data_IF_796494791687
#
_entry.id   IF_796494791687
#
_cell.length_a   1.000
_cell.length_b   1.000
_cell.length_c   1.000
_cell.angle_alpha   90.00
_cell.angle_beta   90.00
_cell.angle_gamma   90.00
#
_symmetry.space_group_name_H-M   'P 1'
#
loop_
_entity.id
_entity.type
_entity.pdbx_description
1 polymer ?
#
# COMPACT_ATOMS: atom_id res chain seq x y z
N UNK A 1 -9.36 -14.39 -0.33
CA UNK A 1 -8.78 -13.45 -1.62
C UNK A 1 -7.72 -14.28 -2.12
N UNK A 2 -7.47 -15.21 -3.42
CA UNK A 2 -6.73 -16.06 -3.87
C UNK A 2 -5.22 -15.14 -4.19
N UNK A 3 -3.90 -15.25 -4.44
CA UNK A 3 -2.84 -14.56 -5.04
C UNK A 3 -3.38 -14.84 -6.49
N UNK A 4 -3.50 -14.10 -7.56
CA UNK A 4 -3.22 -14.34 -8.54
C UNK A 4 -1.87 -14.67 -9.49
N UNK A 5 -2.49 -15.67 -10.10
CA UNK A 5 -1.62 -16.71 -11.21
C UNK A 5 -0.49 -16.00 -11.54
N UNK A 6 -0.69 -15.03 -12.38
CA UNK A 6 -0.11 -14.21 -12.93
C UNK A 6 1.08 -14.20 -12.22
N UNK A 7 0.83 -13.05 -10.49
CA UNK A 7 1.64 -12.80 -9.71
C UNK A 7 2.47 -13.72 -8.57
N UNK A 8 1.79 -15.12 -8.77
CA UNK A 8 2.04 -16.15 -8.03
C UNK A 8 3.23 -16.65 -9.42
N UNK A 9 2.98 -17.03 -10.34
CA UNK A 9 4.42 -17.62 -11.70
C UNK A 9 5.19 -16.03 -11.17
N UNK A 10 5.50 -15.03 -11.29
CA UNK A 10 6.50 -14.24 -11.36
C UNK A 10 6.94 -14.08 -9.97
N UNK A 11 6.51 -14.15 -9.17
CA UNK A 11 6.96 -14.42 -7.86
C UNK A 11 7.65 -15.75 -7.54
N UNK A 12 7.04 -16.75 -8.37
CA UNK A 12 7.87 -18.05 -8.17
C UNK A 12 9.14 -18.16 -9.18
N UNK A 13 9.07 -17.22 -10.38
CA UNK A 13 10.19 -17.21 -11.26
C UNK A 13 11.52 -16.17 -10.55
N UNK A 14 10.86 -15.20 -9.89
CA UNK A 14 11.67 -14.29 -8.87
C UNK A 14 12.49 -15.45 -8.03
N UNK A 15 11.77 -15.98 -7.26
CA UNK A 15 12.87 -17.23 -6.26
C UNK A 15 13.54 -18.03 -7.02
N UNK A 16 13.30 -18.74 -7.62
CA UNK A 16 13.99 -19.78 -8.69
C UNK A 16 15.17 -18.80 -8.99
N UNK A 17 14.81 -17.90 -9.63
CA UNK A 17 16.33 -17.29 -10.27
C UNK A 17 17.28 -16.86 -9.06
N UNK A 18 16.62 -16.56 -7.62
CA UNK A 18 17.64 -16.17 -6.84
C UNK A 18 18.16 -17.28 -5.86
N UNK A 19 17.72 -18.28 -6.53
CA UNK A 19 18.01 -19.50 -6.14
C UNK A 19 19.08 -20.12 -6.34
N UNK A 20 19.42 -19.81 -8.09
CA UNK A 20 19.97 -20.68 -9.52
C UNK A 20 21.11 -19.74 -9.26
N UNK A 21 21.25 -18.11 -8.88
CA UNK A 21 22.44 -17.44 -8.42
C UNK A 21 22.75 -17.85 -7.08
N UNK A 22 22.61 -18.68 -6.13
CA UNK A 22 22.96 -19.12 -5.01
C UNK A 22 22.82 -18.23 -3.85
N UNK A 23 21.96 -17.40 -4.31
CA UNK A 23 21.75 -15.89 -3.19
C UNK A 23 20.51 -16.87 -1.91
N UNK A 24 21.32 -16.76 -0.94
CA UNK A 24 21.01 -17.40 0.48
C UNK A 24 19.68 -16.56 1.24
N UNK A 25 20.02 -15.31 1.00
CA UNK A 25 18.68 -14.18 1.43
C UNK A 25 18.40 -13.19 0.46
N UNK A 26 17.04 -13.20 -0.09
CA UNK A 26 16.77 -11.95 -0.66
C UNK A 26 15.72 -11.61 -0.38
N UNK A 27 15.18 -10.40 -0.91
CA UNK A 27 13.47 -9.78 0.13
C UNK A 27 12.30 -10.13 -0.83
N UNK A 28 11.60 -10.55 -0.66
CA UNK A 28 10.32 -10.65 -0.96
C UNK A 28 9.45 -9.56 -1.21
N UNK A 29 9.39 -8.70 -0.15
CA UNK A 29 8.48 -7.60 0.31
C UNK A 29 9.39 -6.22 0.37
N UNK A 30 9.40 -5.65 0.22
CA UNK A 30 9.50 -4.17 0.20
C UNK A 30 8.43 -3.66 1.32
N UNK A 31 8.65 -2.75 2.22
CA UNK A 31 7.50 -1.97 3.06
C UNK A 31 8.36 -0.20 2.99
N UNK A 32 7.39 -0.30 2.33
CA UNK A 32 7.60 1.72 1.55
C UNK A 32 6.71 2.65 2.87
N UNK A 33 7.33 2.77 3.32
CA UNK A 33 6.56 4.01 4.33
C UNK A 33 6.87 5.89 3.58
N UNK A 34 6.12 6.25 2.57
CA UNK A 34 6.47 8.01 2.15
C UNK A 34 6.37 8.88 2.72
N UNK A 35 5.26 8.12 3.66
CA UNK A 35 4.84 9.64 5.01
C UNK A 35 4.30 8.89 6.64
N UNK A 36 4.13 9.61 7.57
CA UNK A 36 3.93 9.44 8.56
C UNK A 36 2.50 9.92 9.23
N UNK A 37 2.01 10.91 8.41
CA UNK A 37 0.97 12.02 8.84
C UNK A 37 -0.51 10.68 8.14
N UNK A 38 -1.15 10.93 8.86
CA UNK A 38 -2.63 10.19 8.79
C UNK A 38 -3.56 11.00 9.21
N UNK A 39 -4.92 10.67 8.52
CA UNK A 39 -6.32 11.40 8.82
C UNK A 39 -7.30 10.77 9.45
N UNK A 40 -6.67 10.16 10.30
CA UNK A 40 -6.86 9.09 11.64
C UNK A 40 -5.80 9.06 12.66
N UNK A 41 -6.36 8.69 14.22
CA UNK A 41 -5.97 8.55 15.13
C UNK A 41 -6.14 7.59 15.86
N UNK A 42 -5.79 6.43 15.05
CA UNK A 42 -5.95 4.76 15.43
C UNK A 42 -5.44 4.56 16.81
N UNK A 43 -6.08 3.71 18.09
CA UNK A 43 -6.02 3.88 19.26
C UNK A 43 -4.64 1.99 19.24
N UNK A 44 -3.23 2.89 19.79
CA UNK A 44 -1.91 2.18 19.49
C UNK A 44 -1.31 2.09 18.04
N UNK A 45 -1.57 3.61 17.47
CA UNK A 45 -0.88 3.62 16.45
C UNK A 45 0.27 4.62 16.50
N UNK A 46 1.74 3.70 16.45
CA UNK A 46 2.97 4.48 17.13
C UNK A 46 3.19 5.51 16.05
N UNK A 47 2.62 5.26 14.68
CA UNK A 47 3.23 6.47 13.68
C UNK A 47 2.67 7.76 13.61
N UNK A 48 1.78 8.08 14.00
CA UNK A 48 1.06 9.06 14.40
C UNK A 48 1.74 10.30 15.47
N UNK A 49 2.24 9.59 16.60
CA UNK A 49 2.88 9.26 17.55
C UNK A 49 4.48 10.42 17.53
N UNK A 50 4.93 10.26 16.18
CA UNK A 50 5.65 11.08 15.38
C UNK A 50 5.74 12.66 15.89
N UNK A 51 7.36 13.19 16.09
CA UNK A 51 6.94 14.71 16.13
C UNK A 51 6.67 15.55 14.71
N UNK A 52 5.89 16.67 14.98
CA UNK A 52 5.20 17.28 13.73
C UNK A 52 6.56 17.22 12.55
N UNK A 53 7.49 17.83 13.24
CA UNK A 53 8.89 17.64 12.04
C UNK A 53 8.89 16.60 10.95
N UNK A 54 8.74 15.34 11.35
CA UNK A 54 8.82 13.89 10.96
C UNK A 54 7.14 13.72 10.39
N UNK A 55 6.11 14.05 10.77
CA UNK A 55 4.43 13.78 10.25
C UNK A 55 4.86 15.05 9.16
N UNK A 56 5.39 15.83 8.92
CA UNK A 56 5.36 16.72 7.68
C UNK A 56 6.08 16.44 6.57
N UNK A 57 7.42 15.32 6.79
CA UNK A 57 8.04 14.86 6.16
C UNK A 57 7.44 13.86 4.93
N UNK A 58 7.59 13.83 3.40
CA UNK A 58 7.84 12.84 2.52
C UNK A 58 8.55 12.29 1.77
N UNK A 59 8.60 11.55 1.78
CA UNK A 59 9.61 10.61 0.50
C UNK A 59 9.27 10.99 -0.59
N UNK A 60 10.15 11.64 -2.05
CA UNK A 60 9.95 12.09 -3.13
C UNK A 60 10.05 10.48 -3.94
N UNK A 61 9.02 10.95 -5.37
CA UNK A 61 9.02 9.61 -5.85
C UNK A 61 10.54 9.13 -6.44
N UNK A 62 11.33 9.96 -6.51
CA UNK A 62 12.79 9.41 -7.05
C UNK A 62 13.20 8.49 -5.73
N UNK A 63 13.28 8.86 -4.27
CA UNK A 63 13.68 8.52 -3.23
C UNK A 63 13.03 6.56 -3.60
N UNK A 64 11.67 6.92 -2.91
CA UNK A 64 11.10 5.56 -3.26
C UNK A 64 11.27 4.80 -4.80
N UNK A 65 11.49 5.62 -5.78
CA UNK A 65 11.93 4.40 -6.89
C UNK A 65 13.51 4.01 -6.55
N UNK A 66 14.57 4.71 -5.97
CA UNK A 66 15.73 4.29 -5.92
C UNK A 66 15.78 3.33 -4.63
N UNK A 67 14.94 3.45 -3.65
CA UNK A 67 14.83 2.28 -2.18
C UNK A 67 14.23 0.83 -3.59
N UNK A 68 13.27 1.18 -4.28
CA UNK A 68 12.88 -0.39 -5.09
C UNK A 68 13.39 -0.98 -5.79
N UNK A 69 14.03 -0.31 -6.71
CA UNK A 69 15.81 -0.89 -6.99
C UNK A 69 16.53 -1.14 -6.44
N UNK A 70 17.22 -0.43 -5.35
CA UNK A 70 18.31 -1.08 -4.90
C UNK A 70 17.69 -2.56 -3.49
N UNK A 71 16.49 -2.70 -2.84
CA UNK A 71 16.03 -3.48 -2.51
C UNK A 71 15.94 -4.84 -3.52
N UNK A 72 15.25 -4.48 -4.87
CA UNK A 72 15.09 -5.23 -5.71
C UNK A 72 14.03 -6.41 -5.53
N UNK A 73 13.21 -6.34 -4.12
CA UNK A 73 12.14 -7.03 -4.34
C UNK A 73 11.00 -7.42 -5.03
N UNK A 74 10.30 -8.06 -5.22
CA UNK A 74 9.22 -8.17 -6.69
C UNK A 74 8.00 -7.74 -6.14
N UNK A 75 7.74 -7.46 -4.43
CA UNK A 75 6.51 -7.38 -4.13
C UNK A 75 7.02 -5.65 -3.38
N UNK A 76 5.93 -4.51 -3.44
CA UNK A 76 5.83 -3.58 -2.47
C UNK A 76 4.90 -3.26 -2.09
N UNK A 77 4.99 -3.32 -0.76
CA UNK A 77 3.47 -2.30 0.15
C UNK A 77 4.15 -0.96 0.74
N UNK A 78 3.24 -0.73 -0.18
CA UNK A 78 2.82 1.02 0.56
C UNK A 78 2.12 1.13 1.93
N UNK A 79 2.49 1.65 2.92
CA UNK A 79 1.64 1.51 3.95
C UNK A 79 2.08 3.10 4.52
N UNK A 80 2.20 3.59 5.64
CA UNK A 80 3.06 4.67 6.82
C UNK A 80 1.78 5.13 7.73
N UNK A 81 1.26 6.37 7.71
CA UNK A 81 0.37 6.51 7.87
C UNK A 81 -1.01 6.63 7.00
N UNK A 82 -1.30 7.65 6.25
CA UNK A 82 -2.41 7.47 5.00
C UNK A 82 -1.66 7.69 3.55
N UNK A 83 -1.41 6.69 3.14
CA UNK A 83 -0.46 6.97 1.87
C UNK A 83 -1.26 7.88 0.92
N UNK A 84 -2.17 7.46 0.89
CA UNK A 84 -3.33 8.59 0.04
C UNK A 84 -3.72 10.07 0.68
N UNK A 85 -2.70 10.46 1.67
CA UNK A 85 -2.39 12.28 2.13
C UNK A 85 -0.78 12.41 1.33
N UNK A 86 -0.34 11.41 0.53
CA UNK A 86 0.99 11.61 0.05
C UNK A 86 0.30 12.47 -1.10
N UNK A 87 1.16 13.73 -1.62
CA UNK A 87 0.82 14.73 -2.85
C UNK A 87 1.18 13.81 -3.98
N UNK A 88 2.07 13.33 -4.36
CA UNK A 88 2.73 12.83 -5.05
C UNK A 88 2.23 11.06 -5.41
N UNK A 89 1.45 10.59 -4.63
CA UNK A 89 1.41 8.86 -4.42
C UNK A 89 0.34 8.06 -5.94
N UNK A 90 0.16 9.43 -6.51
CA UNK A 90 -0.23 8.34 -8.37
C UNK A 90 1.11 8.56 -8.81
N UNK A 91 2.01 9.49 -9.27
CA UNK A 91 3.25 9.16 -9.64
C UNK A 91 4.23 7.92 -8.89
N UNK A 92 4.07 7.67 -7.96
CA UNK A 92 4.85 6.82 -7.02
C UNK A 92 4.21 5.44 -7.30
N UNK A 93 2.83 5.29 -7.75
CA UNK A 93 2.61 4.07 -7.81
C UNK A 93 2.53 3.36 -9.26
N UNK A 94 2.48 4.81 -10.49
CA UNK A 94 2.62 4.71 -11.40
C UNK A 94 4.18 4.33 -11.73
N UNK A 95 5.51 5.11 -11.14
CA UNK A 95 6.50 4.33 -11.25
C UNK A 95 6.89 2.90 -10.95
N UNK A 96 6.37 2.60 -10.00
CA UNK A 96 6.58 1.30 -9.16
C UNK A 96 6.06 0.15 -10.29
N UNK A 97 4.74 0.73 -10.60
CA UNK A 97 3.99 -0.29 -12.08
C UNK A 97 4.86 -0.66 -13.10
N UNK A 98 5.07 0.45 -13.64
CA UNK A 98 6.45 1.08 -14.47
C UNK A 98 7.74 0.21 -14.62
N UNK A 99 7.99 -0.13 -13.05
CA UNK A 99 9.02 -1.14 -12.75
C UNK A 99 8.81 -2.77 -12.59
N UNK A 100 7.29 -2.91 -13.18
CA UNK A 100 6.74 -4.18 -12.27
C UNK A 100 6.74 -4.87 -11.35
N UNK A 101 6.68 -3.85 -10.26
CA UNK A 101 6.40 -4.28 -8.96
C UNK A 101 5.35 -4.59 -8.76
N UNK A 102 4.88 -5.37 -8.08
CA UNK A 102 3.75 -5.51 -7.59
C UNK A 102 3.03 -4.91 -5.87
N UNK A 103 2.21 -3.92 -5.99
CA UNK A 103 1.95 -2.90 -5.33
C UNK A 103 1.10 -3.64 -4.40
N UNK A 104 0.78 -3.38 -2.96
CA UNK A 104 -0.18 -3.25 -2.43
C UNK A 104 -0.44 -1.96 -1.17
N UNK A 105 -0.94 -1.45 -1.84
CA UNK A 105 -1.90 0.30 -1.52
C UNK A 105 -2.21 0.10 -0.34
N UNK A 106 -2.10 0.20 1.06
CA UNK A 106 -2.56 0.01 2.15
C UNK A 106 -3.32 1.25 2.51
N UNK A 107 -4.62 1.23 2.64
CA UNK A 107 -5.57 2.71 3.34
C UNK A 107 -6.55 2.21 3.72
N UNK A 108 -7.19 3.60 4.80
CA UNK A 108 -8.36 3.44 5.38
C UNK A 108 -9.08 3.57 4.73
N UNK A 109 -9.40 4.17 3.19
CA UNK A 109 -10.28 4.19 2.48
C UNK A 109 -11.26 5.41 2.41
N UNK A 110 -10.86 6.55 3.33
CA UNK A 110 -11.80 7.22 3.12
C UNK A 110 -11.27 8.21 2.01
N UNK A 111 -10.35 8.31 1.93
CA UNK A 111 -9.74 9.39 0.45
C UNK A 111 -10.15 8.57 -0.96
N UNK A 112 -10.00 7.24 -0.58
CA UNK A 112 -9.66 6.22 -1.64
C UNK A 112 -11.33 6.78 -3.25
N UNK A 113 -12.19 7.58 -2.96
CA UNK A 113 -13.40 7.94 -3.18
C UNK A 113 -12.26 8.92 -4.73
N UNK A 114 -11.85 9.90 -4.14
CA UNK A 114 -11.46 11.03 -4.71
C UNK A 114 -9.84 10.29 -5.89
N UNK A 115 -9.06 9.18 -5.77
CA UNK A 115 -8.38 8.45 -6.49
C UNK A 115 -8.75 7.32 -6.91
N UNK A 116 -9.85 6.93 -6.70
CA UNK A 116 -10.30 5.56 -7.97
C UNK A 116 -9.74 6.30 -9.64
N UNK A 117 -10.29 7.04 -10.10
CA UNK A 117 -10.34 7.36 -11.21
C UNK A 117 -8.45 8.12 -11.46
N UNK A 118 -7.52 8.31 -10.75
CA UNK A 118 -6.55 9.05 -10.81
C UNK A 118 -5.44 7.48 -11.00
N UNK A 119 -5.55 6.73 -10.03
CA UNK A 119 -5.09 5.48 -10.08
C UNK A 119 -4.74 4.64 -11.13
N UNK A 120 -3.55 3.76 -11.63
CA UNK A 120 -3.48 3.55 -12.75
C UNK A 120 -4.21 1.77 -12.53
N UNK A 121 -5.21 1.54 -13.65
CA UNK A 121 -5.74 0.10 -13.96
C UNK A 121 -4.24 -0.96 -14.17
N UNK A 122 -4.03 -1.50 -13.52
CA UNK A 122 -2.92 -2.41 -13.64
C UNK A 122 -3.18 -3.61 -12.56
N UNK A 123 -2.33 -5.04 -13.32
CA UNK A 123 -2.40 -6.63 -12.94
C UNK A 123 -1.59 -6.31 -11.85
N UNK A 124 -0.38 -5.35 -11.51
CA UNK A 124 0.28 -4.60 -11.03
C UNK A 124 -0.13 -4.33 -9.22
N UNK A 125 -1.55 -3.67 -9.46
CA UNK A 125 -1.68 -2.72 -8.50
C UNK A 125 -2.70 -3.68 -7.41
N UNK A 126 -2.81 -3.67 -5.97
CA UNK A 126 -3.94 -4.25 -5.51
C UNK A 126 -3.80 -3.00 -4.46
N UNK A 127 -5.14 -2.57 -3.89
CA UNK A 127 -6.05 -1.51 -3.05
C UNK A 127 -6.04 -2.83 -1.71
N UNK A 128 -5.42 -2.28 -0.61
CA UNK A 128 -4.96 -3.16 0.67
C UNK A 128 -6.19 -2.23 1.54
N UNK A 129 -7.52 -2.39 1.67
CA UNK A 129 -8.40 -1.62 2.86
C UNK A 129 -8.23 -2.19 3.91
N UNK A 130 -7.52 -1.31 5.12
CA UNK A 130 -7.75 -1.74 6.58
C UNK A 130 -9.17 -1.66 7.12
N UNK A 131 -9.77 -3.19 7.64
CA UNK A 131 -10.60 -3.16 8.40
C UNK A 131 -10.10 -3.99 10.28
N UNK A 132 -10.52 -3.30 10.94
CA UNK A 132 -10.29 -3.72 12.39
C UNK A 132 -11.28 -4.73 12.86
N UNK A 133 -12.52 -5.24 12.26
CA UNK A 133 -13.55 -5.87 12.74
C UNK A 133 -14.81 -5.44 12.77
N UNK A 134 -15.91 -5.62 12.66
CA UNK A 134 -17.49 -5.58 12.70
C UNK A 134 -17.49 -4.21 12.97
N UNK A 135 -18.52 -2.89 12.36
CA UNK A 135 -18.71 -1.38 12.45
C UNK A 135 -17.72 -1.00 13.88
N UNK A 136 -18.88 -1.54 15.08
CA UNK A 136 -18.89 -1.03 16.21
C UNK A 136 -17.02 -1.07 17.05
N UNK A 137 -16.20 -1.86 16.62
CA UNK A 137 -15.15 -2.69 16.98
C UNK A 137 -14.10 -1.97 16.13
N UNK A 138 -14.23 -1.74 14.19
CA UNK A 138 -13.56 -0.78 13.69
C UNK A 138 -13.61 0.78 13.98
N UNK A 139 -14.88 1.16 14.09
CA UNK A 139 -14.71 2.79 14.51
C UNK A 139 -14.18 3.25 15.79
N UNK A 140 -14.90 2.24 17.00
CA UNK A 140 -13.85 2.27 17.95
C UNK A 140 -12.44 2.32 17.98
N UNK A 141 -11.57 1.25 17.00
CA UNK A 141 -10.19 1.19 17.07
C UNK A 141 -9.86 2.69 16.40
N UNK A 142 -10.23 3.15 15.24
CA UNK A 142 -10.05 4.38 14.30
C UNK A 142 -10.03 5.36 14.84
N UNK A 143 -11.24 5.15 16.14
CA UNK A 143 -10.77 6.57 16.58
C UNK A 143 -12.10 7.62 16.14
N UNK A 144 -12.99 6.99 14.71
CA UNK A 144 -13.49 8.09 14.01
C UNK A 144 -14.76 6.95 13.73
N UNK A 145 -16.28 7.51 14.31
CA UNK A 145 -17.45 6.97 13.62
C UNK A 145 -17.74 6.73 11.79
N UNK A 146 -18.38 6.01 11.74
CA UNK A 146 -18.56 5.49 10.29
C UNK A 146 -17.51 5.44 9.19
N UNK A 147 -16.28 4.95 9.27
CA UNK A 147 -15.30 4.53 9.04
C UNK A 147 -15.09 3.01 8.27
N UNK A 148 -15.78 2.56 9.38
CA UNK A 148 -16.14 1.05 8.39
C UNK A 148 -17.03 0.69 7.40
N UNK A 149 -18.12 1.39 7.60
CA UNK A 149 -18.82 1.94 6.22
C UNK A 149 -18.53 2.62 4.88
N UNK A 150 -17.78 3.49 5.19
CA UNK A 150 -16.73 3.76 4.14
C UNK A 150 -15.50 2.44 3.32
N UNK A 151 -15.17 1.80 4.18
CA UNK A 151 -14.49 0.71 3.71
C UNK A 151 -14.75 -0.18 3.40
N UNK A 152 -16.13 -0.70 4.03
CA UNK A 152 -16.58 -1.85 3.80
C UNK A 152 -17.47 -1.66 2.29
N UNK A 153 -18.18 -0.47 2.27
CA UNK A 153 -18.42 0.18 0.74
C UNK A 153 -17.56 -0.29 -0.43
N UNK A 154 -16.38 0.18 -0.04
CA UNK A 154 -15.05 0.05 -1.25
C UNK A 154 -14.62 -1.09 -1.33
N UNK A 155 -14.83 -2.16 -0.15
CA UNK A 155 -14.56 -4.02 -0.35
C UNK A 155 -15.62 -4.52 -1.21
N UNK A 156 -16.85 -3.83 -1.25
CA UNK A 156 -18.11 -4.51 -1.78
C UNK A 156 -18.79 -4.43 -2.79
N UNK A 157 -18.03 -2.58 -3.37
CA UNK A 157 -18.30 -2.50 -4.58
C UNK A 157 -17.43 -3.30 -5.51
N UNK A 158 -18.48 -3.67 -6.91
CA UNK A 158 -18.07 -4.39 -8.13
C UNK A 158 -17.31 -3.49 -8.87
N UNK A 159 -16.13 -3.25 -8.25
CA UNK A 159 -14.51 -1.83 -8.91
C UNK A 159 -14.76 -2.57 -9.99
N UNK A 160 -14.61 -2.10 -11.39
CA UNK A 160 -13.78 -3.13 -12.51
C UNK A 160 -11.98 -3.09 -11.71
N UNK A 161 -11.71 -2.55 -11.29
CA UNK A 161 -10.35 -2.44 -11.13
C UNK A 161 -9.85 -3.34 -10.16
N UNK A 162 -10.92 -4.37 -9.14
CA UNK A 162 -10.51 -5.47 -8.39
C UNK A 162 -10.49 -6.88 -9.54
N UNK A 163 -9.11 -7.37 -9.78
CA UNK A 163 -8.70 -8.60 -10.27
C UNK A 163 -8.05 -9.34 -9.30
#
# INVERSE_FOLDING_TARGET
MAVPVFQAFKIGSYIIRQKMKGNKRYPLVMMLEPLFRCNLECIGCGKIQKPNEILKQNLSPEKCFKAARECGAPVVSIAGGEPLMHPEIVEIVEGLVAMKRFIYLCTNAILLKDFLDRLPVSPYLTLSVHLDGMEADHDRVVDQNGTFTVSYTHLTLPTKRIV
#
